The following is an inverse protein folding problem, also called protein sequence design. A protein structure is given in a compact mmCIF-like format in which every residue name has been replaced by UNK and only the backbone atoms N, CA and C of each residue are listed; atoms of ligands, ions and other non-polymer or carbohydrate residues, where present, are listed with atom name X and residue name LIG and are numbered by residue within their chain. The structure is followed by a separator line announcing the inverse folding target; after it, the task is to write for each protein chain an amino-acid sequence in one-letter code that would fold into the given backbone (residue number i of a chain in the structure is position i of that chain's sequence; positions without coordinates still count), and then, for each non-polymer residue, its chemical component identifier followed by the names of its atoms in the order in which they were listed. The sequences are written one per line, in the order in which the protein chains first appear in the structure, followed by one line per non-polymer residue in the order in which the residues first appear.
data_IF_680595266361
#
_entry.id   IF_680595266361
#
_cell.length_a   1.000
_cell.length_b   1.000
_cell.length_c   1.000
_cell.angle_alpha   90.00
_cell.angle_beta   90.00
_cell.angle_gamma   90.00
#
_symmetry.space_group_name_H-M   'P 1'
#
loop_
_entity.id
_entity.type
_entity.pdbx_description
1 polymer ?
#
# COMPACT_ATOMS: atom_id res chain seq x y z
N UNK A 1 10.11 44.45 20.81
CA UNK A 1 9.28 42.83 21.16
C UNK A 1 8.58 42.60 19.88
N UNK A 2 9.46 41.81 19.33
CA UNK A 2 8.02 40.79 18.30
C UNK A 2 7.82 39.80 18.42
N UNK A 3 6.37 39.74 18.40
CA UNK A 3 6.01 38.61 18.69
C UNK A 3 5.84 37.88 17.04
N UNK A 4 6.46 37.19 17.01
CA UNK A 4 6.30 36.14 15.79
C UNK A 4 5.13 34.58 15.87
N UNK A 5 4.28 35.17 15.33
CA UNK A 5 2.81 34.07 15.28
C UNK A 5 3.55 33.21 14.27
N UNK A 6 3.57 31.87 15.03
CA UNK A 6 3.64 30.91 14.49
C UNK A 6 2.21 30.48 13.95
N UNK A 7 1.84 30.58 12.73
CA UNK A 7 0.48 29.97 11.71
C UNK A 7 0.92 28.65 11.82
N UNK A 8 -0.30 27.98 12.51
CA UNK A 8 -0.40 26.57 12.08
C UNK A 8 -0.78 25.74 10.88
N UNK A 9 0.52 25.77 10.53
CA UNK A 9 0.32 24.77 9.22
C UNK A 9 -0.29 24.04 8.81
N UNK A 10 -0.90 22.85 10.33
CA UNK A 10 -1.24 22.02 9.86
C UNK A 10 -3.23 21.85 10.06
N UNK A 11 -3.58 23.37 10.24
CA UNK A 11 -5.15 23.22 10.00
C UNK A 11 -5.63 23.74 8.43
N UNK A 12 -4.76 24.30 7.92
CA UNK A 12 -4.33 24.52 6.66
C UNK A 12 -4.17 23.71 5.70
N UNK A 13 -3.85 22.69 5.98
CA UNK A 13 -3.59 21.25 5.58
C UNK A 13 -5.13 20.39 5.71
N UNK A 14 -5.51 20.27 6.52
CA UNK A 14 -7.12 20.15 7.01
C UNK A 14 -8.59 20.70 5.98
N UNK A 15 -8.30 22.10 5.94
CA UNK A 15 -9.44 22.60 5.42
C UNK A 15 -8.86 22.81 3.70
N UNK A 16 -7.92 22.61 3.24
CA UNK A 16 -7.41 22.69 1.91
C UNK A 16 -8.03 21.04 1.01
N UNK A 17 -7.66 20.21 2.32
CA UNK A 17 -8.19 19.03 1.71
C UNK A 17 -9.98 18.74 1.81
N UNK A 18 -10.63 18.94 3.02
CA UNK A 18 -11.92 19.04 2.47
C UNK A 18 -12.61 20.32 1.21
N UNK A 19 -11.58 21.40 1.12
CA UNK A 19 -12.14 22.49 0.17
C UNK A 19 -12.14 22.07 -0.84
N UNK A 20 -10.75 20.92 -1.43
CA UNK A 20 -11.00 20.48 -2.69
C UNK A 20 -11.88 19.52 -3.11
N UNK A 21 -12.24 18.44 -2.29
CA UNK A 21 -13.39 17.51 -2.19
C UNK A 21 -15.00 17.77 -3.22
N UNK A 22 -15.06 19.49 -2.54
CA UNK A 22 -16.42 20.02 -3.15
C UNK A 22 -15.75 20.30 -4.58
N UNK A 23 -14.81 20.04 -5.32
CA UNK A 23 -15.15 21.05 -7.19
C UNK A 23 -14.57 19.60 -8.06
N UNK A 24 -14.33 18.69 -7.97
CA UNK A 24 -14.18 18.20 -8.93
C UNK A 24 -14.84 16.53 -9.31
N UNK A 25 -16.41 16.18 -10.26
CA UNK A 25 -16.81 15.53 -10.30
C UNK A 25 -16.05 13.82 -11.28
N UNK A 26 -14.64 14.37 -10.98
CA UNK A 26 -14.40 12.68 -11.87
C UNK A 26 -12.91 12.88 -10.95
N UNK A 27 -13.01 11.43 -10.35
CA UNK A 27 -11.95 10.37 -9.50
C UNK A 27 -11.60 10.56 -8.24
N UNK A 28 -12.90 9.55 -7.29
CA UNK A 28 -12.36 9.45 -6.70
C UNK A 28 -11.66 8.27 -5.95
N UNK A 29 -10.60 8.82 -5.49
CA UNK A 29 -9.66 8.01 -4.91
C UNK A 29 -9.61 7.51 -3.69
N UNK A 30 -10.09 6.54 -3.13
CA UNK A 30 -10.76 6.08 -1.99
C UNK A 30 -9.73 5.57 -0.87
N UNK A 31 -9.90 6.06 0.43
CA UNK A 31 -9.03 5.93 1.51
C UNK A 31 -9.60 4.32 2.22
N UNK A 32 -10.89 3.36 2.27
CA UNK A 32 -11.15 2.29 2.44
C UNK A 32 -11.69 1.66 1.81
N UNK A 33 -11.88 -0.13 2.06
CA UNK A 33 -12.64 -0.65 1.00
C UNK A 33 -13.77 -1.61 2.21
N UNK A 34 -14.84 -2.00 1.74
CA UNK A 34 -15.96 -2.77 2.17
C UNK A 34 -15.49 -4.10 1.31
N UNK A 35 -14.28 -5.08 2.23
CA UNK A 35 -14.44 -6.41 1.93
C UNK A 35 -15.26 -7.05 2.55
N UNK A 36 -16.33 -7.07 2.88
CA UNK A 36 -17.44 -7.56 3.43
C UNK A 36 -18.23 -7.83 2.58
N UNK A 37 -18.35 -7.00 1.95
CA UNK A 37 -19.04 -6.96 0.68
C UNK A 37 -18.90 -7.48 -0.75
N UNK A 38 -18.98 -8.73 -1.01
CA UNK A 38 -18.30 -9.30 -2.05
C UNK A 38 -19.05 -9.50 -3.32
N UNK A 39 -18.00 -9.02 -4.80
CA UNK A 39 -18.64 -8.77 -5.68
C UNK A 39 -19.54 -9.59 -6.14
N UNK A 40 -20.66 -8.79 -7.04
CA UNK A 40 -21.66 -10.03 -7.12
C UNK A 40 -21.69 -10.99 -8.23
N UNK A 41 -20.78 -10.88 -9.18
CA UNK A 41 -19.58 -11.72 -9.32
C UNK A 41 -18.09 -11.65 -9.69
N UNK A 42 -17.83 -12.62 -10.15
CA UNK A 42 -16.33 -12.98 -10.06
C UNK A 42 -15.41 -12.22 -10.45
N UNK A 43 -14.57 -11.50 -10.14
CA UNK A 43 -13.41 -10.47 -10.35
C UNK A 43 -12.17 -10.71 -11.40
N UNK A 44 -12.27 -10.29 -12.67
CA UNK A 44 -11.07 -10.61 -13.27
C UNK A 44 -9.97 -10.58 -12.40
N UNK A 45 -8.83 -11.13 -12.98
CA UNK A 45 -7.56 -10.94 -11.92
C UNK A 45 -6.37 -9.98 -13.17
N UNK A 46 -6.21 -9.05 -12.20
CA UNK A 46 -5.48 -7.68 -13.28
C UNK A 46 -4.33 -8.01 -12.65
N UNK A 47 -3.96 -8.87 -11.79
CA UNK A 47 -2.75 -8.88 -11.24
C UNK A 47 -0.74 -8.79 -12.17
N UNK A 48 -1.58 -9.50 -13.26
CA UNK A 48 -0.25 -8.87 -14.54
C UNK A 48 -0.15 -7.68 -14.92
N UNK A 49 -1.27 -7.14 -15.31
CA UNK A 49 -1.43 -5.89 -16.05
C UNK A 49 -0.82 -4.35 -15.21
N UNK A 50 -1.35 -4.90 -13.95
CA UNK A 50 -0.75 -3.96 -12.75
C UNK A 50 1.13 -4.35 -12.46
N UNK A 51 1.09 -5.59 -12.67
CA UNK A 51 2.47 -5.64 -12.74
C UNK A 51 3.47 -4.91 -13.91
N UNK A 52 2.71 -4.93 -15.24
CA UNK A 52 3.63 -4.46 -16.55
C UNK A 52 3.33 -3.14 -16.32
N UNK A 53 2.33 -2.30 -15.49
CA UNK A 53 2.46 -0.89 -15.56
C UNK A 53 3.20 -0.59 -14.67
N UNK A 54 3.69 -1.01 -13.43
CA UNK A 54 4.81 -1.02 -12.57
C UNK A 54 6.17 -0.85 -12.96
N UNK A 55 6.14 -2.18 -13.83
CA UNK A 55 7.66 -2.67 -14.55
C UNK A 55 7.89 -1.26 -15.82
N UNK A 56 6.52 -0.65 -16.32
CA UNK A 56 6.71 0.73 -17.08
C UNK A 56 7.14 1.89 -16.31
N UNK A 57 6.60 1.58 -15.37
CA UNK A 57 6.76 3.07 -14.32
C UNK A 57 8.46 2.83 -13.82
N UNK A 58 9.31 1.71 -13.61
CA UNK A 58 10.21 1.66 -13.24
C UNK A 58 11.45 2.01 -14.16
N UNK A 59 11.04 1.26 -15.30
CA UNK A 59 11.72 1.60 -16.53
C UNK A 59 11.91 3.33 -16.48
N UNK A 60 11.39 4.00 -16.45
CA UNK A 60 11.11 5.55 -16.52
C UNK A 60 12.06 6.19 -15.63
N UNK A 61 11.89 5.44 -13.89
CA UNK A 61 12.77 5.78 -13.14
C UNK A 61 13.84 5.55 -13.12
N UNK A 62 14.54 4.54 -13.72
CA UNK A 62 15.92 3.49 -14.25
C UNK A 62 16.27 5.16 -15.09
N UNK A 63 15.57 4.92 -16.50
CA UNK A 63 16.16 5.74 -17.16
C UNK A 63 16.46 7.75 -16.85
N UNK A 64 15.65 7.73 -16.54
CA UNK A 64 15.63 9.75 -15.41
C UNK A 64 17.28 9.13 -14.54
N UNK A 65 17.35 8.22 -13.73
CA UNK A 65 18.26 8.75 -12.80
C UNK A 65 19.95 7.96 -13.73
N UNK A 66 19.85 7.65 -14.96
CA UNK A 66 20.99 7.09 -16.07
C UNK A 66 20.99 8.62 -16.58
N UNK A 67 20.33 9.76 -16.97
CA UNK A 67 20.56 10.58 -17.73
C UNK A 67 20.51 11.18 -17.51
N UNK A 68 20.57 11.59 -16.03
CA UNK A 68 20.76 12.52 -14.48
C UNK A 68 22.51 12.04 -14.26
N UNK A 69 22.81 10.89 -14.06
CA UNK A 69 24.46 10.30 -14.13
C UNK A 69 24.80 10.81 -15.26
N UNK A 70 24.23 10.23 -16.49
CA UNK A 70 24.90 10.99 -17.67
C UNK A 70 25.72 12.58 -17.70
N UNK A 71 24.25 13.41 -17.70
CA UNK A 71 24.81 14.84 -16.89
C UNK A 71 25.72 14.91 -16.30
N UNK A 72 25.83 14.06 -15.16
CA UNK A 72 26.78 14.62 -13.72
C UNK A 72 28.15 14.17 -14.21
N UNK A 73 28.49 12.92 -14.94
CA UNK A 73 29.65 12.44 -15.50
C UNK A 73 30.37 13.68 -16.60
N UNK A 74 29.44 13.71 -17.03
CA UNK A 74 30.23 15.00 -17.94
C UNK A 74 30.62 16.56 -17.59
N UNK A 75 29.90 16.85 -16.09
CA UNK A 75 30.20 18.17 -15.80
C UNK A 75 31.52 17.45 -14.59
N UNK A 76 32.02 16.26 -14.18
CA UNK A 76 32.99 16.08 -13.39
C UNK A 76 34.30 15.89 -14.27
N UNK A 77 34.01 15.31 -15.85
CA UNK A 77 35.08 15.41 -16.52
C UNK A 77 35.20 16.39 -16.92
N UNK A 78 34.91 17.36 -16.79
CA UNK A 78 35.07 18.70 -17.63
C UNK A 78 34.69 19.01 -18.92
N UNK A 79 33.60 18.29 -19.61
CA UNK A 79 33.14 17.99 -20.42
C UNK A 79 31.77 18.18 -21.04
N UNK A 80 31.64 19.95 -19.94
CA UNK A 80 31.00 20.48 -20.35
C UNK A 80 31.03 21.84 -21.81
N UNK A 81 30.33 21.38 -22.68
CA UNK A 81 30.65 22.29 -23.93
C UNK A 81 30.49 23.38 -23.61
N UNK A 82 31.41 24.46 -24.27
CA UNK A 82 31.76 25.74 -23.79
C UNK A 82 30.73 26.74 -24.03
N UNK A 83 29.40 26.53 -24.87
CA UNK A 83 28.30 27.08 -25.48
C UNK A 83 27.17 26.87 -24.62
N UNK A 84 26.93 26.18 -24.16
CA UNK A 84 25.39 26.26 -23.40
C UNK A 84 25.77 26.56 -21.75
N UNK A 85 25.45 27.75 -21.30
CA UNK A 85 25.74 27.91 -19.92
C UNK A 85 25.47 26.76 -19.13
N UNK A 86 26.81 26.65 -18.49
CA UNK A 86 26.69 25.40 -17.67
C UNK A 86 25.77 25.24 -16.56
N UNK A 87 24.89 24.29 -16.61
CA UNK A 87 24.22 24.08 -14.85
C UNK A 87 24.70 23.36 -14.16
N UNK A 88 26.22 23.20 -14.22
CA UNK A 88 27.20 22.07 -13.60
C UNK A 88 27.66 23.23 -12.02
N UNK A 89 27.59 22.45 -11.05
CA UNK A 89 28.34 22.70 -10.14
C UNK A 89 29.59 23.05 -9.83
N UNK A 90 30.00 22.98 -9.04
CA UNK A 90 31.35 22.44 -8.79
C UNK A 90 31.96 21.68 -9.15
N UNK A 91 32.92 21.23 -9.20
CA UNK A 91 33.43 19.58 -9.20
C UNK A 91 33.07 18.96 -8.02
N UNK A 92 33.53 19.34 -6.90
CA UNK A 92 32.97 18.19 -5.35
C UNK A 92 31.72 18.28 -5.31
N UNK A 93 30.76 19.29 -5.87
CA UNK A 93 29.31 19.21 -5.73
C UNK A 93 29.08 17.93 -6.95
N UNK A 94 29.33 18.22 -7.79
CA UNK A 94 28.91 17.39 -8.91
C UNK A 94 29.61 15.89 -8.72
N UNK A 95 30.71 15.77 -8.30
CA UNK A 95 31.00 14.22 -7.75
C UNK A 95 30.31 13.69 -6.58
N UNK A 96 29.86 14.47 -5.81
CA UNK A 96 28.93 13.39 -4.78
C UNK A 96 27.87 13.79 -5.09
N UNK A 97 27.06 14.38 -5.83
CA UNK A 97 25.29 14.18 -6.43
C UNK A 97 25.64 12.60 -7.22
N UNK A 98 27.03 12.83 -8.56
CA UNK A 98 26.96 11.09 -9.01
C UNK A 98 27.51 9.81 -7.49
N UNK A 99 27.95 10.05 -7.03
CA UNK A 99 28.38 9.66 -5.95
C UNK A 99 27.12 9.01 -5.49
N UNK A 100 25.87 10.26 -5.01
CA UNK A 100 24.27 9.38 -4.60
C UNK A 100 23.58 9.24 -5.52
N UNK A 101 23.34 9.20 -7.05
CA UNK A 101 22.79 8.47 -7.76
C UNK A 101 23.12 7.47 -7.95
N UNK A 102 24.21 6.64 -7.94
CA UNK A 102 24.64 5.35 -7.75
C UNK A 102 24.18 4.25 -6.68
N UNK A 103 23.90 5.02 -5.88
CA UNK A 103 23.44 4.17 -4.63
C UNK A 103 22.16 3.94 -4.84
N UNK A 104 21.64 3.29 -3.78
CA UNK A 104 20.19 2.34 -4.20
C UNK A 104 19.21 3.09 -3.69
N UNK A 105 19.67 3.58 -2.50
CA UNK A 105 18.24 5.26 -2.43
C UNK A 105 18.16 5.95 -3.51
N UNK A 106 18.88 6.30 -4.53
CA UNK A 106 18.53 7.52 -5.60
C UNK A 106 17.41 6.44 -6.13
N UNK A 107 17.46 5.52 -6.54
CA UNK A 107 17.01 4.25 -8.02
C UNK A 107 15.41 4.22 -6.89
N UNK A 108 15.81 4.15 -5.55
CA UNK A 108 14.30 3.65 -4.63
C UNK A 108 13.31 5.12 -4.49
N UNK A 109 14.18 6.38 -4.62
CA UNK A 109 13.75 7.65 -4.50
C UNK A 109 13.09 8.20 -5.84
N UNK A 110 13.39 7.36 -7.24
CA UNK A 110 13.07 7.30 -8.53
C UNK A 110 12.06 6.50 -8.73
N UNK A 111 12.69 5.34 -7.95
CA UNK A 111 10.81 4.56 -8.08
C UNK A 111 9.72 4.67 -7.40
N UNK A 112 9.91 5.76 -5.91
CA UNK A 112 8.86 6.18 -5.38
C UNK A 112 7.73 7.09 -6.35
N UNK A 113 8.99 8.34 -7.07
CA UNK A 113 8.60 9.57 -7.59
C UNK A 113 7.82 9.23 -8.63
N UNK A 114 7.45 7.83 -9.25
CA UNK A 114 7.09 7.65 -10.67
C UNK A 114 6.00 6.17 -9.41
N UNK A 115 5.92 5.84 -8.77
CA UNK A 115 4.67 5.08 -7.85
C UNK A 115 3.99 5.04 -6.94
N UNK A 116 4.63 5.79 -6.04
CA UNK A 116 3.79 6.44 -4.56
C UNK A 116 3.63 7.79 -4.64
N UNK A 117 4.13 8.36 -5.64
CA UNK A 117 4.38 10.24 -5.14
C UNK A 117 2.49 10.49 -5.37
N UNK A 118 2.57 11.69 -4.36
CA UNK A 118 1.14 11.96 -4.67
C UNK A 118 0.56 12.61 -2.80
N UNK A 119 -0.44 13.32 -2.70
CA UNK A 119 -0.97 13.30 -1.33
C UNK A 119 -2.17 12.34 -1.36
N UNK A 120 -1.91 11.36 -0.42
CA UNK A 120 -3.17 10.56 0.11
C UNK A 120 -4.56 11.49 -0.14
N UNK A 121 -5.42 10.47 -0.88
CA UNK A 121 -4.91 9.32 -1.16
C UNK A 121 -5.13 9.42 -2.89
N UNK A 122 -4.96 10.74 -3.26
CA UNK A 122 -4.48 10.70 -4.97
C UNK A 122 -3.07 10.41 -4.58
N UNK A 123 -2.29 9.55 -4.71
CA UNK A 123 -1.30 8.99 -5.26
C UNK A 123 -1.42 8.46 -6.66
N UNK A 124 -0.15 8.30 -7.29
CA UNK A 124 0.24 7.68 -8.78
C UNK A 124 -0.58 6.34 -9.15
N UNK A 125 -0.23 5.02 -7.84
CA UNK A 125 -0.65 3.90 -8.17
C UNK A 125 -2.08 4.08 -8.04
N UNK A 126 -2.70 4.57 -6.73
CA UNK A 126 -4.25 4.87 -6.35
C UNK A 126 -4.85 5.37 -7.42
N UNK A 127 -4.49 6.62 -7.99
CA UNK A 127 -5.26 6.97 -9.19
C UNK A 127 -5.36 5.94 -10.35
N UNK A 128 -4.01 5.36 -10.91
CA UNK A 128 -4.33 4.78 -12.21
C UNK A 128 -5.17 3.86 -11.39
N UNK A 129 -5.27 3.06 -10.27
CA UNK A 129 -5.68 1.57 -10.32
C UNK A 129 -7.25 1.91 -10.40
N UNK A 130 -7.51 3.51 -9.89
CA UNK A 130 -9.15 3.69 -9.90
C UNK A 130 -9.31 4.29 -11.50
N UNK A 131 -8.61 4.74 -12.39
CA UNK A 131 -9.47 5.27 -13.19
C UNK A 131 -8.74 4.50 -14.54
N UNK A 132 -7.84 3.32 -14.54
CA UNK A 132 -7.41 2.25 -15.69
C UNK A 132 -8.44 1.76 -16.17
N UNK A 133 -8.87 1.23 -17.54
CA UNK A 133 -9.52 0.80 -18.22
C UNK A 133 -8.37 -0.64 -18.27
N UNK A 134 -9.09 -1.92 -17.26
CA UNK A 134 -8.53 -3.05 -17.33
C UNK A 134 -8.85 -4.20 -18.38
N UNK A 135 -8.27 -4.87 -19.34
CA UNK A 135 -8.87 -5.97 -20.09
C UNK A 135 -9.91 -6.67 -19.90
N UNK A 136 -9.46 -7.55 -18.26
CA UNK A 136 -10.30 -8.28 -18.23
C UNK A 136 -11.40 -7.59 -16.97
N UNK A 137 -12.72 -7.95 -17.30
CA UNK A 137 -14.22 -7.36 -16.76
C UNK A 137 -14.68 -8.39 -16.15
N UNK A 138 -15.64 -8.10 -15.04
CA UNK A 138 -15.09 -6.92 -14.05
C UNK A 138 -14.14 -7.06 -13.42
N UNK A 139 -13.13 -5.86 -13.71
CA UNK A 139 -11.76 -5.67 -12.91
C UNK A 139 -12.14 -4.75 -11.56
N UNK A 140 -13.16 -4.50 -11.08
CA UNK A 140 -12.85 -3.37 -10.10
C UNK A 140 -14.61 -3.65 -9.51
N UNK A 141 -14.80 -3.91 -7.92
CA UNK A 141 -16.27 -4.08 -7.72
C UNK A 141 -16.08 -2.98 -6.54
N UNK A 142 -17.01 -1.90 -6.12
CA UNK A 142 -17.31 -1.04 -5.44
C UNK A 142 -18.52 -1.28 -4.76
N UNK A 143 -18.65 -1.13 -3.00
CA UNK A 143 -19.91 -1.19 -2.89
C UNK A 143 -19.87 0.37 -2.58
N UNK A 144 -21.65 0.64 -2.41
CA UNK A 144 -22.11 1.90 -2.84
C UNK A 144 -22.05 2.02 -0.89
N UNK A 145 -21.70 3.52 -1.01
CA UNK A 145 -21.77 3.98 0.84
C UNK A 145 -22.93 3.48 1.35
N UNK A 146 -24.27 3.88 1.10
CA UNK A 146 -25.34 3.89 1.77
C UNK A 146 -24.76 1.71 2.11
N UNK A 147 -24.56 0.66 1.59
CA UNK A 147 -24.88 -0.35 1.51
C UNK A 147 -23.46 -0.87 2.02
N UNK A 148 -22.43 0.35 2.33
CA UNK A 148 -21.20 0.08 2.98
C UNK A 148 -21.19 0.05 4.58
N UNK A 149 -20.64 -0.91 5.30
CA UNK A 149 -20.18 -0.54 6.88
C UNK A 149 -20.06 0.62 6.88
N UNK A 150 -19.47 1.46 5.99
CA UNK A 150 -18.87 2.63 6.77
C UNK A 150 -19.95 3.91 5.95
N UNK A 151 -21.24 3.37 6.17
CA UNK A 151 -22.43 4.49 6.12
C UNK A 151 -22.47 5.58 7.15
N UNK A 152 -21.88 5.08 8.54
CA UNK A 152 -21.81 6.29 9.71
C UNK A 152 -20.59 7.07 9.55
N UNK A 153 -19.85 7.24 8.86
CA UNK A 153 -18.81 7.45 8.29
C UNK A 153 -18.81 8.54 7.18
N UNK A 154 -19.51 9.67 7.47
CA UNK A 154 -19.75 10.74 6.41
C UNK A 154 -18.43 10.99 5.39
N UNK A 155 -16.86 11.58 5.86
CA UNK A 155 -16.19 11.37 5.64
C UNK A 155 -15.79 10.66 4.36
N UNK A 156 -16.47 9.34 4.70
CA UNK A 156 -15.76 7.98 3.66
C UNK A 156 -16.75 8.29 2.42
N UNK A 157 -17.99 8.68 2.43
CA UNK A 157 -18.86 8.69 1.37
C UNK A 157 -18.35 8.76 0.06
N UNK A 158 -17.53 9.74 0.01
CA UNK A 158 -16.68 9.99 -1.05
C UNK A 158 -15.39 9.01 -1.69
N UNK A 159 -14.79 8.29 -0.80
CA UNK A 159 -13.44 7.70 -0.67
C UNK A 159 -13.44 5.99 -0.33
N UNK A 160 -14.32 5.36 -0.94
CA UNK A 160 -14.71 4.14 -0.81
C UNK A 160 -14.00 3.48 -1.91
N UNK A 161 -12.69 2.67 -1.53
CA UNK A 161 -12.10 1.92 -2.75
C UNK A 161 -12.57 0.79 -3.49
N UNK A 162 -12.34 0.61 -4.25
CA UNK A 162 -13.24 -0.60 -4.97
C UNK A 162 -12.12 -1.79 -4.63
N UNK A 163 -12.98 -3.01 -4.44
CA UNK A 163 -12.17 -4.40 -4.44
C UNK A 163 -11.67 -4.59 -5.83
N UNK A 164 -10.72 -5.16 -5.63
CA UNK A 164 -9.90 -6.18 -6.94
C UNK A 164 -9.38 -7.28 -6.64
N UNK A 165 -9.19 -8.23 -7.59
CA UNK A 165 -8.39 -9.43 -7.61
C UNK A 165 -6.49 -9.45 -8.66
N UNK A 166 -5.95 -10.10 -7.89
CA UNK A 166 -5.03 -9.51 -8.04
C UNK A 166 -4.14 -10.95 -7.60
N UNK A 167 -3.27 -11.74 -8.81
CA UNK A 167 -2.62 -13.10 -8.12
C UNK A 167 -3.53 -13.81 -7.07
N UNK A 168 -4.74 -14.35 -7.69
CA UNK A 168 -5.96 -14.94 -7.09
C UNK A 168 -6.63 -14.20 -5.25
N UNK A 169 -5.57 -13.66 -5.27
CA UNK A 169 -5.98 -12.76 -3.84
C UNK A 169 -6.71 -11.52 -4.10
N UNK A 170 -7.88 -11.38 -3.37
CA UNK A 170 -9.32 -10.01 -3.25
C UNK A 170 -8.96 -9.19 -2.32
N UNK A 171 -8.95 -7.92 -2.32
CA UNK A 171 -8.40 -6.93 -1.83
C UNK A 171 -8.64 -5.47 -2.09
N UNK A 172 -8.61 -4.47 -1.57
CA UNK A 172 -8.53 -2.84 -1.52
C UNK A 172 -8.02 -2.16 -3.09
N UNK A 173 -7.99 -1.37 -3.36
CA UNK A 173 -7.54 -0.64 -4.15
C UNK A 173 -6.24 0.40 -3.30
N UNK A 174 -6.83 0.81 -2.48
CA UNK A 174 -6.25 1.74 -1.31
C UNK A 174 -4.63 1.15 -0.68
N UNK A 175 -4.81 -0.76 -0.67
CA UNK A 175 -3.49 -1.60 -0.05
C UNK A 175 -2.46 -1.24 -1.36
N UNK A 176 -2.98 -0.77 -2.45
CA UNK A 176 -1.44 -0.76 -3.53
C UNK A 176 -1.63 0.89 -3.16
N UNK A 177 -1.58 1.73 -2.72
CA UNK A 177 -1.64 3.06 -2.46
C UNK A 177 -0.62 2.91 -1.07
N UNK A 178 -0.81 2.13 -0.36
CA UNK A 178 -0.36 1.67 0.86
C UNK A 178 1.16 0.81 0.85
N UNK A 179 0.74 0.02 0.10
CA UNK A 179 2.47 -0.77 -0.82
C UNK A 179 3.07 0.67 -0.97
N UNK A 180 3.08 1.15 -2.16
CA UNK A 180 3.92 2.19 -2.92
C UNK A 180 4.11 3.20 -1.94
N UNK A 181 3.35 3.80 -1.25
CA UNK A 181 3.44 5.35 -0.31
C UNK A 181 4.19 5.43 0.89
N UNK A 182 3.18 4.41 1.46
CA UNK A 182 3.65 4.10 3.03
C UNK A 182 4.59 2.68 2.94
N UNK A 183 4.32 2.18 2.37
CA UNK A 183 6.09 1.12 2.25
C UNK A 183 7.57 2.28 2.10
N UNK A 184 7.49 2.95 0.72
CA UNK A 184 8.25 4.06 1.10
C UNK A 184 8.78 4.53 2.11
N UNK A 185 7.77 5.29 3.05
CA UNK A 185 7.93 5.96 4.12
C UNK A 185 8.47 4.49 5.07
N UNK A 186 8.21 3.65 5.21
CA UNK A 186 9.05 2.38 5.85
C UNK A 186 10.07 2.07 5.47
N UNK A 187 10.74 1.84 4.06
CA UNK A 187 12.30 1.84 3.87
C UNK A 187 13.32 3.61 4.15
N UNK A 188 12.28 4.38 4.50
CA UNK A 188 13.13 5.64 4.29
C UNK A 188 13.46 5.61 6.07
N UNK A 189 12.66 4.86 7.12
CA UNK A 189 12.60 5.09 8.17
C UNK A 189 13.53 4.04 8.61
N UNK A 190 13.28 2.94 8.01
CA UNK A 190 14.30 1.84 8.32
C UNK A 190 15.99 1.68 8.11
N UNK A 191 15.59 2.39 6.67
CA UNK A 191 17.23 2.91 5.78
C UNK A 191 17.80 3.78 6.99
N UNK A 192 17.32 4.70 7.48
CA UNK A 192 17.81 5.65 8.19
C UNK A 192 18.10 4.97 9.60
N UNK A 193 17.38 4.61 10.05
CA UNK A 193 17.73 3.46 11.00
C UNK A 193 19.01 2.77 11.24
N UNK A 194 19.18 1.85 9.96
CA UNK A 194 20.53 1.02 9.58
C UNK A 194 21.89 2.11 9.33
N UNK A 195 21.74 3.43 8.42
CA UNK A 195 22.84 4.25 8.34
C UNK A 195 23.23 4.93 9.78
N UNK A 196 22.46 5.02 10.66
CA UNK A 196 22.82 5.11 12.24
C UNK A 196 23.15 4.14 12.89
N UNK A 197 23.11 2.82 12.33
CA UNK A 197 24.24 1.77 13.49
C UNK A 197 22.74 0.75 14.01
N UNK A 198 22.05 0.94 13.97
CA UNK A 198 21.07 -0.42 13.98
C UNK A 198 21.03 -1.33 13.34
N UNK A 199 20.42 -2.17 13.89
CA UNK A 199 20.16 -3.65 13.37
C UNK A 199 19.49 -3.65 12.24
N UNK A 200 19.09 -4.69 11.22
CA UNK A 200 18.28 -4.97 10.29
C UNK A 200 17.07 -5.07 10.98
N UNK A 201 16.86 -5.88 12.02
CA UNK A 201 15.35 -6.51 13.03
C UNK A 201 14.97 -4.96 13.43
N UNK A 202 15.53 -3.96 14.31
CA UNK A 202 15.53 -3.25 15.08
C UNK A 202 15.24 -2.24 14.05
N UNK A 203 15.82 -1.73 12.84
CA UNK A 203 14.99 -0.83 11.56
C UNK A 203 14.08 -0.82 11.16
N UNK A 204 13.69 -2.35 10.77
CA UNK A 204 12.17 -2.78 10.29
C UNK A 204 11.27 -2.78 11.70
N UNK A 205 11.64 -2.84 12.53
CA UNK A 205 10.96 -3.02 14.15
C UNK A 205 10.51 -1.00 14.53
N UNK A 206 11.78 -0.11 13.68
CA UNK A 206 11.14 1.02 13.83
C UNK A 206 10.19 1.65 12.92
N UNK A 207 9.82 1.19 11.96
CA UNK A 207 9.29 1.30 10.40
C UNK A 207 7.73 1.07 10.95
N UNK A 208 8.00 -0.34 11.37
CA UNK A 208 6.47 -1.20 12.01
C UNK A 208 6.25 -0.44 13.07
N UNK A 209 7.12 -0.26 14.19
CA UNK A 209 6.04 1.01 15.23
C UNK A 209 4.97 2.23 14.07
N UNK A 210 6.16 2.78 13.68
CA UNK A 210 5.64 4.23 13.09
C UNK A 210 4.61 3.91 12.65
N UNK A 211 4.17 3.07 11.71
CA UNK A 211 3.05 2.50 11.07
C UNK A 211 1.63 2.32 11.87
N UNK A 212 1.71 1.43 12.77
CA UNK A 212 0.97 1.07 14.02
C UNK A 212 0.82 2.39 14.45
N UNK A 213 1.68 3.21 14.59
CA UNK A 213 1.13 4.87 15.42
C UNK A 213 0.54 5.76 14.66
N UNK A 214 0.57 5.40 12.77
CA UNK A 214 -0.17 6.20 11.60
C UNK A 214 -1.75 5.82 11.77
N UNK A 215 -1.50 4.47 11.88
CA UNK A 215 -3.05 3.69 11.58
C UNK A 215 -3.72 4.00 13.24
N UNK A 216 -3.64 4.40 14.17
CA UNK A 216 -3.90 4.92 15.27
C UNK A 216 -4.36 6.35 14.98
N UNK A 217 -3.79 7.05 14.17
CA UNK A 217 -3.78 8.64 14.17
C UNK A 217 -4.26 8.44 12.65
N UNK A 218 -3.43 9.26 11.97
CA UNK A 218 -3.75 9.71 10.62
C UNK A 218 -4.73 9.00 9.81
N UNK A 219 -3.96 8.15 9.17
CA UNK A 219 -4.29 7.37 8.41
C UNK A 219 -5.20 5.87 8.70
N UNK A 220 -5.64 5.69 9.91
CA UNK A 220 -6.35 4.84 10.43
C UNK A 220 -7.83 5.41 10.98
N UNK A 221 -7.78 5.29 12.35
CA UNK A 221 -8.78 5.30 13.68
C UNK A 221 -9.76 6.87 13.62
N UNK A 222 -8.70 7.90 13.30
CA UNK A 222 -8.99 9.40 13.08
C UNK A 222 -9.52 9.74 11.87
N UNK A 223 -9.31 9.15 10.71
CA UNK A 223 -10.16 9.29 9.17
C UNK A 223 -11.12 8.41 8.94
N UNK A 224 -10.65 7.18 9.02
CA UNK A 224 -11.57 6.18 8.48
C UNK A 224 -12.12 5.50 9.81
N UNK A 225 -11.64 5.68 11.00
CA UNK A 225 -12.26 4.99 11.96
C UNK A 225 -11.84 3.86 12.50
N UNK A 226 -11.08 3.05 11.75
CA UNK A 226 -10.48 1.83 11.43
C UNK A 226 -9.33 1.95 11.99
N UNK A 227 -8.51 0.67 12.55
CA UNK A 227 -7.71 0.18 12.44
C UNK A 227 -7.02 -0.88 11.18
N UNK A 228 -6.50 -1.16 10.40
CA UNK A 228 -6.47 -1.96 9.45
C UNK A 228 -4.65 -3.05 9.29
N UNK A 229 -5.18 -3.96 10.27
CA UNK A 229 -4.00 -4.88 10.00
C UNK A 229 -3.65 -5.55 8.10
N UNK A 230 -4.47 -5.41 7.73
CA UNK A 230 -4.55 -4.89 5.87
C UNK A 230 -3.60 -4.11 5.79
N UNK A 231 -3.60 -2.62 6.39
CA UNK A 231 -2.81 -1.62 5.96
C UNK A 231 -1.41 -1.67 6.23
N UNK A 232 -1.39 -2.38 6.99
CA UNK A 232 0.14 -2.53 8.47
C UNK A 232 0.64 -3.93 7.44
N UNK A 233 -0.50 -4.81 6.49
CA UNK A 233 0.49 -5.64 6.05
C UNK A 233 0.77 -5.15 4.40
N UNK A 234 0.27 -3.95 4.57
CA UNK A 234 0.73 -3.31 2.97
C UNK A 234 1.98 -2.85 2.70
N UNK A 235 1.90 -1.80 4.07
CA UNK A 235 3.14 -1.19 4.09
C UNK A 235 4.49 -1.91 3.98
N UNK A 236 4.26 -2.68 5.27
CA UNK A 236 5.07 -3.75 5.30
C UNK A 236 5.94 -4.25 4.08
N UNK A 237 5.07 -5.27 3.57
CA UNK A 237 5.01 -5.57 1.96
C UNK A 237 5.60 -4.73 1.08
N UNK A 238 5.46 -3.27 1.27
CA UNK A 238 6.49 -2.20 0.97
C UNK A 238 7.68 -1.88 0.56
N UNK A 239 8.19 -1.83 1.96
CA UNK A 239 9.30 -1.74 2.49
C UNK A 239 10.22 -2.84 1.73
N UNK A 240 9.70 -4.56 2.07
CA UNK A 240 10.27 -5.32 1.30
C UNK A 240 10.33 -5.10 -0.43
N UNK A 241 9.25 -4.39 -0.99
CA UNK A 241 9.32 -4.19 -2.31
C UNK A 241 10.59 -3.26 -2.81
N UNK A 242 10.43 -2.24 -1.88
CA UNK A 242 11.59 -1.21 -2.20
C UNK A 242 13.09 -1.88 -1.81
N UNK A 243 13.10 -2.24 -1.01
CA UNK A 243 14.02 -3.37 -0.39
C UNK A 243 15.14 -4.00 -1.65
N UNK A 244 13.87 -4.44 -2.35
CA UNK A 244 14.00 -6.02 -3.51
C UNK A 244 14.30 -5.17 -4.98
N UNK A 245 14.32 -4.00 -4.93
CA UNK A 245 14.50 -3.31 -5.90
C UNK A 245 16.24 -3.56 -5.99
N UNK A 246 16.93 -3.11 -5.16
CA UNK A 246 18.26 -2.99 -4.80
C UNK A 246 18.67 -4.46 -4.18
N UNK A 247 18.36 -5.07 -3.91
CA UNK A 247 19.04 -6.22 -2.82
C UNK A 247 17.99 -7.31 -3.15
N UNK A 248 18.88 -8.65 -2.42
CA UNK A 248 18.24 -9.97 -2.50
C UNK A 248 17.76 -9.69 -1.41
N UNK A 249 16.52 -9.98 -1.23
CA UNK A 249 15.20 -10.35 -0.23
C UNK A 249 15.12 -11.92 0.30
N UNK A 250 14.24 -12.19 1.41
CA UNK A 250 13.46 -13.21 1.25
C UNK A 250 12.33 -13.74 1.51
N UNK A 251 11.71 -13.94 0.69
CA UNK A 251 10.26 -14.01 0.89
C UNK A 251 9.78 -15.56 1.16
N UNK A 252 9.18 -15.77 2.12
CA UNK A 252 8.27 -16.88 2.42
C UNK A 252 9.60 -18.40 2.27
N UNK A 253 10.84 -17.65 2.64
CA UNK A 253 12.37 -18.40 2.82
C UNK A 253 12.50 -18.92 1.52
N UNK A 254 12.32 -18.37 0.55
CA UNK A 254 12.94 -18.44 -0.37
C UNK A 254 13.78 -17.18 -1.06
N UNK A 255 15.22 -17.01 -1.76
CA UNK A 255 15.81 -15.53 -2.07
C UNK A 255 14.72 -15.05 -3.28
N UNK A 256 14.40 -13.94 -3.14
CA UNK A 256 14.08 -13.29 -4.59
C UNK A 256 15.18 -12.01 -4.78
N UNK A 257 16.13 -12.50 -6.01
CA UNK A 257 17.01 -11.68 -6.22
C UNK A 257 17.00 -9.96 -6.54
N UNK A 258 17.64 -9.34 -6.31
CA UNK A 258 17.74 -7.62 -6.68
C UNK A 258 17.06 -7.39 -8.47
N UNK A 259 15.90 -6.72 -8.48
CA UNK A 259 15.35 -6.45 -10.10
C UNK A 259 16.17 -5.41 -10.24
N UNK A 260 16.72 -4.61 -9.98
CA UNK A 260 18.15 -3.50 -10.33
C UNK A 260 19.78 -3.92 -9.75
N UNK A 261 20.42 -3.45 -11.35
CA UNK A 261 21.89 -3.30 -10.55
C UNK A 261 22.46 -2.39 -11.17
N UNK A 262 23.58 -2.13 -10.65
CA UNK A 262 24.55 -0.75 -11.23
C UNK A 262 25.57 -1.99 -12.06
N UNK A 263 25.99 -1.78 -13.01
CA UNK A 263 26.73 -1.92 -13.94
C UNK A 263 27.27 -0.81 -15.11
N UNK A 264 28.48 -1.10 -15.04
CA UNK A 264 29.33 0.17 -15.55
C UNK A 264 29.22 1.72 -15.30
N UNK A 265 28.13 1.79 -13.69
CA UNK A 265 28.13 2.68 -13.41
C UNK A 265 27.13 3.37 -13.78
N UNK A 266 25.89 2.59 -14.10
CA UNK A 266 24.27 2.89 -14.56
C UNK A 266 23.65 1.87 -14.10
N UNK A 267 22.14 2.41 -13.52
CA UNK A 267 21.29 1.68 -13.88
C UNK A 267 21.06 0.22 -14.76
N UNK A 268 20.72 -0.62 -14.64
CA UNK A 268 20.10 -1.69 -14.99
C UNK A 268 19.31 -2.91 -14.30
N UNK A 269 18.57 -3.31 -15.00
CA UNK A 269 17.00 -4.72 -14.70
C UNK A 269 18.19 -5.53 -14.97
N UNK A 270 17.86 -6.40 -13.89
CA UNK A 270 19.02 -8.07 -13.66
C UNK A 270 18.32 -8.67 -14.85
N UNK A 271 19.00 -9.10 -15.90
CA UNK A 271 18.74 -10.33 -16.58
C UNK A 271 18.41 -11.58 -16.32
N UNK A 272 18.70 -12.24 -15.05
CA UNK A 272 18.21 -13.22 -14.39
C UNK A 272 17.22 -13.16 -14.13
N UNK A 273 16.26 -12.16 -13.35
CA UNK A 273 15.21 -11.75 -12.84
C UNK A 273 13.94 -11.49 -14.09
N UNK A 274 12.88 -12.92 -13.71
CA UNK A 274 11.54 -13.10 -14.55
C UNK A 274 10.34 -11.79 -14.19
N UNK A 275 10.25 -10.51 -14.30
CA UNK A 275 9.37 -9.59 -13.95
C UNK A 275 8.12 -9.70 -13.58
N UNK A 276 7.81 -10.32 -14.56
CA UNK A 276 6.30 -11.07 -14.50
C UNK A 276 6.37 -11.69 -12.89
N UNK A 277 7.07 -12.87 -12.50
CA UNK A 277 6.64 -13.29 -11.71
C UNK A 277 7.35 -12.74 -10.16
N UNK A 278 8.70 -11.70 -10.29
CA UNK A 278 9.25 -11.75 -9.26
C UNK A 278 8.86 -10.09 -8.69
N UNK A 279 8.40 -9.50 -9.65
CA UNK A 279 7.91 -7.63 -9.78
C UNK A 279 6.93 -7.31 -8.66
N UNK A 280 5.91 -7.93 -8.51
CA UNK A 280 5.13 -7.55 -7.65
C UNK A 280 3.97 -8.99 -7.18
N UNK A 281 4.06 -9.98 -7.94
CA UNK A 281 3.44 -11.50 -7.42
C UNK A 281 3.98 -11.64 -5.80
N UNK A 282 5.25 -11.58 -5.71
CA UNK A 282 5.80 -12.10 -3.70
C UNK A 282 4.87 -11.19 -3.22
N UNK A 283 3.99 -9.75 -3.29
CA UNK A 283 4.27 -8.65 -2.75
C UNK A 283 2.32 -9.22 -2.03
N UNK A 284 1.74 -9.78 -3.19
CA UNK A 284 0.30 -10.02 -3.32
C UNK A 284 -0.24 -10.94 -2.17
N UNK A 285 -1.46 -10.71 -1.52
CA UNK A 285 -1.90 -11.90 -0.60
C UNK A 285 -2.87 -11.88 -0.38
N UNK A 286 -3.57 -13.08 0.98
CA UNK A 286 -4.35 -12.26 1.64
C UNK A 286 -4.27 -11.74 2.46
N UNK A 287 -3.27 -11.20 3.22
CA UNK A 287 -2.66 -10.33 4.31
C UNK A 287 -3.34 -9.12 4.25
N UNK A 288 -3.96 -8.89 2.81
CA UNK A 288 -4.07 -7.40 1.86
C UNK A 288 -5.82 -7.64 2.35
N UNK A 289 -6.65 -8.51 2.89
CA UNK A 289 -7.95 -8.93 2.66
C UNK A 289 -8.30 -8.55 4.15
N UNK A 290 -9.27 -7.28 4.01
CA UNK A 290 -9.62 -6.95 6.10
C UNK A 290 -10.41 -7.69 5.86
N UNK A 291 -11.64 -8.33 5.27
CA UNK A 291 -12.57 -9.22 5.63
C UNK A 291 -12.34 -10.39 5.84
N UNK A 292 -10.66 -10.99 6.32
CA UNK A 292 -9.87 -12.18 6.63
C UNK A 292 -8.65 -11.35 7.65
N UNK A 293 -7.64 -10.90 7.31
CA UNK A 293 -6.86 -10.08 7.93
C UNK A 293 -7.63 -8.91 8.97
N UNK A 294 -7.73 -9.57 10.32
CA UNK A 294 -8.63 -8.28 11.49
C UNK A 294 -8.42 -7.35 11.35
N UNK A 295 -9.64 -6.11 11.26
CA UNK A 295 -9.65 -5.40 10.92
C UNK A 295 -10.17 -4.39 12.66
N UNK A 296 -9.61 -3.73 13.42
CA UNK A 296 -10.44 -2.60 14.69
C UNK A 296 -11.14 -1.64 14.62
N UNK A 297 -12.56 -1.58 15.09
CA UNK A 297 -13.29 -0.70 14.42
C UNK A 297 -13.27 0.09 15.90
N UNK A 298 -12.75 1.00 16.03
CA UNK A 298 -12.30 2.10 17.49
C UNK A 298 -13.62 2.79 17.96
N UNK A 299 -14.16 3.52 17.11
CA UNK A 299 -14.91 4.54 17.29
C UNK A 299 -15.88 4.70 18.33
N UNK A 300 -16.63 3.40 19.05
CA UNK A 300 -17.90 3.33 19.88
C UNK A 300 -17.63 1.78 19.99
N UNK A 301 -18.38 1.60 21.49
CA UNK A 301 -18.62 0.28 21.82
C UNK A 301 -19.80 0.09 21.25
N UNK A 302 -21.22 1.22 20.99
CA UNK A 302 -22.41 1.03 20.26
C UNK A 302 -22.06 0.46 18.92
N UNK A 303 -20.81 0.87 18.11
CA UNK A 303 -20.40 0.93 16.34
C UNK A 303 -20.22 -0.53 16.48
N UNK A 304 -19.57 -1.12 17.18
CA UNK A 304 -18.78 -2.56 17.13
C UNK A 304 -20.20 -3.12 16.69
N UNK A 305 -21.19 -3.25 17.40
CA UNK A 305 -22.61 -3.91 17.47
C UNK A 305 -23.23 -3.73 16.37
N UNK A 306 -23.22 -2.48 15.45
CA UNK A 306 -23.98 -2.33 14.38
C UNK A 306 -23.30 -2.92 13.48
N UNK A 307 -22.17 -2.69 13.13
CA UNK A 307 -21.12 -2.81 12.39
C UNK A 307 -21.37 -4.74 11.92
N UNK A 308 -21.38 -5.46 13.16
CA UNK A 308 -22.00 -6.85 13.25
C UNK A 308 -22.48 -7.33 13.03
N UNK A 309 -24.41 -6.35 13.15
CA UNK A 309 -25.33 -7.12 12.38
C UNK A 309 -25.56 -6.33 11.46
N UNK A 310 -24.61 -5.85 10.67
CA UNK A 310 -24.61 -5.54 8.77
C UNK A 310 -24.04 -5.74 8.28
N UNK A 311 -23.07 -6.28 8.82
CA UNK A 311 -22.11 -7.57 8.19
C UNK A 311 -22.64 -8.76 7.91
N UNK A 312 -23.52 -9.58 9.43
CA UNK A 312 -24.88 -10.73 9.45
C UNK A 312 -25.60 -10.53 8.76
N UNK A 313 -25.95 -9.08 8.34
CA UNK A 313 -27.60 -8.78 7.70
C UNK A 313 -26.98 -9.03 6.16
N UNK A 314 -25.80 -8.88 5.70
CA UNK A 314 -25.59 -7.84 4.27
C UNK A 314 -24.78 -9.21 3.14
N UNK A 315 -23.94 -9.53 4.57
CA UNK A 315 -22.95 -10.14 3.41
C UNK A 315 -22.62 -11.53 3.85
N UNK A 316 -23.38 -12.17 5.04
CA UNK A 316 -22.73 -13.24 5.56
C UNK A 316 -23.77 -14.73 4.32
N UNK A 317 -24.90 -14.41 3.91
CA UNK A 317 -25.36 -15.34 3.15
C UNK A 317 -24.04 -15.54 2.02
N UNK A 318 -24.05 -14.13 1.18
CA UNK A 318 -23.30 -14.05 -0.03
C UNK A 318 -21.81 -14.74 0.61
N UNK A 319 -21.14 -14.79 1.74
CA UNK A 319 -19.98 -15.60 1.55
C UNK A 319 -20.50 -16.80 1.99
N UNK A 320 -21.60 -17.53 2.09
CA UNK A 320 -21.61 -18.67 2.20
C UNK A 320 -22.29 -19.13 0.88
N UNK A 321 -22.52 -18.91 0.13
CA UNK A 321 -23.15 -18.75 -1.31
C UNK A 321 -21.28 -18.74 -1.98
N UNK A 322 -20.80 -18.09 -1.61
CA UNK A 322 -19.49 -17.75 -3.07
C UNK A 322 -18.18 -19.04 -2.32
N UNK A 323 -18.64 -19.25 -1.16
CA UNK A 323 -17.47 -20.42 -0.58
C UNK A 323 -18.02 -21.25 0.39
N UNK A 324 -18.80 -22.23 -0.03
CA UNK A 324 -19.41 -23.67 0.32
C UNK A 324 -18.78 -24.31 1.48
N UNK A 325 -17.93 -24.39 0.80
CA UNK A 325 -16.67 -25.22 2.14
C UNK A 325 -16.24 -24.66 3.19
N UNK A 326 -16.55 -22.90 3.22
CA UNK A 326 -16.21 -22.29 4.43
C UNK A 326 -16.35 -22.76 5.83
N UNK A 327 -15.83 -22.31 6.33
CA UNK A 327 -15.95 -22.89 7.83
C UNK A 327 -15.33 -21.72 9.11
N UNK A 328 -16.04 -21.68 10.11
CA UNK A 328 -15.18 -21.19 10.87
C UNK A 328 -13.71 -21.79 11.11
N UNK A 329 -12.92 -22.57 11.47
CA UNK A 329 -12.16 -23.28 11.72
C UNK A 329 -11.09 -22.78 10.86
N UNK A 330 -11.52 -22.63 9.60
CA UNK A 330 -10.37 -22.70 8.31
C UNK A 330 -10.17 -21.20 8.06
N UNK A 331 -11.09 -20.18 8.52
CA UNK A 331 -11.33 -18.64 8.90
C UNK A 331 -10.15 -18.53 10.12
N UNK A 332 -10.44 -18.78 11.63
CA UNK A 332 -9.43 -19.02 12.40
C UNK A 332 -8.26 -19.10 12.11
N UNK A 333 -8.20 -20.24 11.29
CA UNK A 333 -6.42 -20.63 10.84
C UNK A 333 -5.73 -19.55 9.79
N UNK A 334 -6.83 -19.26 9.07
CA UNK A 334 -6.10 -18.40 8.11
C UNK A 334 -5.84 -17.24 8.81
N UNK A 335 -6.88 -16.67 9.77
CA UNK A 335 -6.56 -15.40 10.58
C UNK A 335 -5.45 -15.89 11.58
N UNK A 336 -5.03 -16.39 12.18
CA UNK A 336 -3.61 -17.09 12.43
C UNK A 336 -2.50 -16.87 12.15
N UNK A 337 -2.83 -17.59 10.66
CA UNK A 337 -1.45 -17.29 9.57
C UNK A 337 -1.26 -16.32 8.84
N UNK A 338 -2.04 -15.34 9.11
CA UNK A 338 -1.96 -13.58 8.94
C UNK A 338 -0.99 -12.88 10.15
N UNK A 339 -1.12 -13.71 11.20
CA UNK A 339 -0.13 -12.72 11.86
C UNK A 339 1.24 -12.55 11.87
N UNK A 340 2.17 -13.43 11.14
CA UNK A 340 2.75 -13.35 10.98
C UNK A 340 3.73 -13.32 8.95
N UNK A 341 3.69 -12.08 8.45
CA UNK A 341 4.01 -12.35 6.93
C UNK A 341 5.24 -12.85 6.55
N UNK A 342 5.04 -13.96 6.28
CA UNK A 342 6.00 -14.87 5.41
C UNK A 342 7.29 -14.81 6.96
N UNK A 343 7.15 -15.38 8.28
CA UNK A 343 7.76 -15.45 9.18
C UNK A 343 8.07 -14.69 10.33
N UNK A 344 7.61 -12.64 9.96
CA UNK A 344 8.22 -11.76 10.19
C UNK A 344 7.40 -11.20 10.52
N UNK A 345 7.15 -10.10 11.88
CA UNK A 345 6.75 -9.25 12.28
C UNK A 345 5.97 -8.00 11.31
N UNK A 346 5.01 -8.10 10.62
CA UNK A 346 4.65 -6.73 10.49
C UNK A 346 3.82 -6.18 11.13
N UNK A 347 3.76 -6.16 12.12
CA UNK A 347 3.20 -5.01 13.30
C UNK A 347 1.41 -5.34 13.51
N UNK A 348 1.07 -6.96 13.54
CA UNK A 348 -0.35 -7.56 13.63
C UNK A 348 -0.46 -7.15 14.72
N UNK A 349 -1.87 -6.68 14.83
CA UNK A 349 -2.31 -5.72 16.08
C UNK A 349 -3.58 -6.65 16.61
N UNK A 350 -3.65 -7.74 17.68
CA UNK A 350 -4.51 -8.31 18.50
C UNK A 350 -5.88 -7.93 19.16
N UNK A 351 -6.74 -8.37 19.06
CA UNK A 351 -7.69 -7.61 19.64
C UNK A 351 -8.95 -8.28 19.82
N UNK A 352 -9.95 -8.10 21.32
CA UNK A 352 -11.39 -9.00 21.27
C UNK A 352 -12.16 -7.59 20.38
N UNK A 353 -11.90 -6.81 20.06
CA UNK A 353 -12.71 -5.96 19.16
C UNK A 353 -12.66 -6.30 17.44
N UNK A 354 -11.68 -7.16 17.34
CA UNK A 354 -12.11 -7.11 15.86
C UNK A 354 -13.35 -7.82 15.13
N UNK A 355 -13.00 -7.59 13.86
CA UNK A 355 -14.52 -7.56 12.95
C UNK A 355 -14.42 -8.59 11.68
N UNK A 356 -14.68 -9.93 11.52
CA UNK A 356 -13.84 -10.53 10.61
C UNK A 356 -15.63 -11.53 10.08
N UNK A 357 -14.74 -12.08 9.15
CA UNK A 357 -16.59 -12.99 8.27
C UNK A 357 -16.05 -14.22 9.59
N UNK A 358 -15.45 -14.42 10.07
CA UNK A 358 -14.95 -15.80 10.71
C UNK A 358 -16.06 -15.71 12.07
N UNK A 359 -15.55 -14.44 12.85
CA UNK A 359 -16.36 -14.02 13.96
C UNK A 359 -17.69 -13.54 14.10
N UNK A 360 -18.17 -13.25 13.11
CA UNK A 360 -19.37 -12.88 12.77
C UNK A 360 -20.25 -13.50 12.15
N UNK A 361 -20.05 -14.37 11.25
CA UNK A 361 -21.05 -14.78 10.36
C UNK A 361 -21.37 -16.43 11.38
N UNK A 362 -20.37 -16.86 11.91
CA UNK A 362 -20.53 -18.15 12.88
C UNK A 362 -20.90 -18.18 13.81
N UNK A 363 -21.64 -17.42 14.44
CA UNK A 363 -22.11 -17.54 15.93
C UNK A 363 -23.51 -18.04 15.79
N UNK A 364 -23.42 -18.85 17.08
CA UNK A 364 -24.55 -19.91 16.80
C UNK A 364 -25.58 -19.74 16.65
N UNK A 365 -26.39 -18.09 16.56
CA UNK A 365 -27.71 -18.13 16.18
C UNK A 365 -28.23 -17.73 14.53
N UNK A 366 -26.49 -17.55 13.88
CA UNK A 366 -26.53 -17.49 12.44
C UNK A 366 -26.92 -18.55 11.77
N UNK A 367 -26.50 -19.56 12.16
CA UNK A 367 -26.58 -20.83 11.92
C UNK A 367 -28.02 -21.62 11.52
N UNK A 368 -28.26 -21.50 12.99
CA UNK A 368 -29.46 -21.72 13.31
C UNK A 368 -30.76 -21.57 12.65
N UNK A 369 -30.40 -20.07 11.79
CA UNK A 369 -31.57 -19.25 11.12
C UNK A 369 -31.26 -20.13 9.35
N UNK A 370 -29.85 -19.78 9.45
CA UNK A 370 -29.82 -20.23 7.82
C UNK A 370 -30.22 -22.09 7.98
N UNK A 371 -30.27 -22.49 8.60
CA UNK A 371 -30.86 -23.93 8.18
C UNK A 371 -32.13 -24.13 8.70
N UNK A 372 -32.79 -23.21 8.55
CA UNK A 372 -34.43 -23.35 8.47
C UNK A 372 -35.10 -22.78 7.20
N UNK A 373 -35.68 -23.96 6.51
CA UNK A 373 -35.72 -24.26 4.70
C UNK A 373 -37.03 -22.87 4.96
#
# INVERSE_FOLDING_TARGET
MSRSGSFNLHRLAALVVLGGLLLSPTSVVGFETDQYDLPPVPLADIGDEVSEHVEQKLHRAVEKVNVEISVRQKCVSGYADEGQGSGCDSPGTEASKLAYLRTGDAIVDAAFDELGAGVPPFTSMGTWMDTHHFHGQPARYRTSYLKSIFVLFPPIALTISPTVKMYGSEFGTDKIAHLFQQGYAYYKISHRALTTGATPEAATAKAVRWGQRSERTFFGTLVAGVYSNGDLAANYVGLRFYEGLTQTITIGGHPHPAVLRLQDGLWVFNEGVNLSDELLKPFISDHLNEAVNPSIFTRNLGMRGYLRRVVRKRSCAQWFERYPELSKSLLEEESRSLRLWQSEDYGFTDSEHFITIANTCFEEEVVARASRP
#
